data_IF_557236810380
#
_entry.id   IF_557236810380
#
_cell.length_a   1.000
_cell.length_b   1.000
_cell.length_c   1.000
_cell.angle_alpha   90.00
_cell.angle_beta   90.00
_cell.angle_gamma   90.00
#
_symmetry.space_group_name_H-M   'P 1'
#
loop_
_entity.id
_entity.type
_entity.pdbx_description
1 polymer ?
#
# COMPACT_ATOMS: atom_id res chain seq x y z
N UNK A 1 -15.29 -2.53 -24.31
CA UNK A 1 -14.11 -3.34 -24.20
C UNK A 1 -13.94 -2.70 -22.67
N UNK A 2 -14.46 -1.55 -21.98
CA UNK A 2 -14.13 -1.28 -20.44
C UNK A 2 -14.71 -2.20 -20.19
N UNK A 3 -15.67 -3.52 -20.11
CA UNK A 3 -16.87 -3.97 -19.52
C UNK A 3 -16.37 -5.58 -19.18
N UNK A 4 -14.42 -5.97 -19.79
CA UNK A 4 -13.66 -7.23 -19.79
C UNK A 4 -13.17 -6.82 -18.61
N UNK A 5 -12.23 -5.13 -18.66
CA UNK A 5 -11.56 -4.81 -17.73
C UNK A 5 -11.95 -5.01 -16.36
N UNK A 6 -13.22 -4.17 -16.16
CA UNK A 6 -14.01 -4.31 -15.22
C UNK A 6 -14.27 -6.14 -14.37
N UNK A 7 -14.34 -6.35 -15.66
CA UNK A 7 -14.41 -7.60 -14.95
C UNK A 7 -13.45 -8.89 -14.39
N UNK A 8 -12.58 -8.15 -15.55
CA UNK A 8 -10.99 -8.92 -14.95
C UNK A 8 -10.25 -8.65 -13.46
N UNK A 9 -10.74 -7.30 -13.53
CA UNK A 9 -10.64 -6.19 -11.51
C UNK A 9 -11.66 -7.03 -11.12
N UNK A 10 -12.39 -7.30 -11.11
CA UNK A 10 -13.52 -7.97 -10.34
C UNK A 10 -13.00 -9.18 -9.86
N UNK A 11 -12.93 -9.67 -10.65
CA UNK A 11 -12.22 -11.41 -10.23
C UNK A 11 -11.23 -11.08 -9.46
N UNK A 12 -9.74 -10.63 -10.33
CA UNK A 12 -9.09 -10.27 -9.14
C UNK A 12 -9.14 -9.47 -8.11
N UNK A 13 -10.08 -8.68 -7.81
CA UNK A 13 -10.27 -7.77 -6.48
C UNK A 13 -11.07 -8.72 -5.29
N UNK A 14 -11.94 -9.77 -5.89
CA UNK A 14 -12.99 -10.91 -5.35
C UNK A 14 -12.09 -12.02 -4.68
N UNK A 15 -11.05 -12.16 -5.58
CA UNK A 15 -10.00 -13.20 -4.64
C UNK A 15 -9.13 -12.94 -3.95
N UNK A 16 -8.69 -11.68 -3.69
CA UNK A 16 -8.37 -10.65 -3.31
C UNK A 16 -8.62 -10.00 -1.40
N UNK A 17 -10.23 -10.95 -2.14
CA UNK A 17 -10.97 -10.02 -0.49
C UNK A 17 -11.10 -8.75 -0.73
N UNK A 18 -11.18 -8.14 -1.58
CA UNK A 18 -11.44 -6.03 -1.67
C UNK A 18 -12.86 -6.00 -2.29
N UNK A 19 -13.42 -5.09 -2.54
CA UNK A 19 -14.41 -4.38 -2.70
C UNK A 19 -14.35 -3.84 -4.27
N UNK A 20 -15.31 -4.08 -5.20
CA UNK A 20 -15.06 -3.95 -6.83
C UNK A 20 -16.45 -3.59 -6.65
N UNK A 21 -16.74 -2.40 -7.86
CA UNK A 21 -17.02 -1.89 -8.77
C UNK A 21 -18.14 -2.64 -9.44
N UNK A 22 -18.36 -4.15 -9.92
CA UNK A 22 -18.83 -4.73 -10.90
C UNK A 22 -20.59 -5.04 -10.25
N UNK A 23 -21.51 -5.02 -10.97
CA UNK A 23 -22.93 -4.93 -10.13
C UNK A 23 -23.63 -6.40 -11.05
N UNK A 24 -23.11 -7.18 -10.64
CA UNK A 24 -23.67 -8.51 -11.24
C UNK A 24 -24.33 -9.35 -10.53
N UNK A 25 -25.48 -10.24 -10.57
CA UNK A 25 -26.11 -11.20 -9.56
C UNK A 25 -25.44 -12.04 -8.97
N UNK A 26 -24.27 -12.59 -9.26
CA UNK A 26 -23.48 -13.59 -9.06
C UNK A 26 -22.37 -12.55 -7.75
N UNK A 27 -22.37 -11.34 -7.98
CA UNK A 27 -21.86 -10.50 -6.88
C UNK A 27 -21.99 -10.64 -5.49
N UNK A 28 -23.58 -11.08 -5.15
CA UNK A 28 -23.92 -11.48 -3.89
C UNK A 28 -23.32 -12.34 -2.99
N UNK A 29 -23.11 -13.65 -4.07
CA UNK A 29 -22.49 -14.94 -3.20
C UNK A 29 -20.88 -14.62 -3.20
N UNK A 30 -20.30 -13.90 -4.14
CA UNK A 30 -18.97 -13.73 -3.76
C UNK A 30 -18.56 -12.71 -2.88
N UNK A 31 -19.37 -11.80 -2.09
CA UNK A 31 -19.20 -10.88 -1.53
C UNK A 31 -19.34 -11.74 0.08
N UNK A 32 -20.55 -12.68 0.36
CA UNK A 32 -20.66 -13.46 1.18
C UNK A 32 -18.85 -14.28 1.89
N UNK A 33 -18.70 -15.15 0.20
CA UNK A 33 -17.56 -16.00 0.25
C UNK A 33 -16.29 -15.31 0.69
N UNK A 34 -15.87 -13.81 0.03
CA UNK A 34 -15.24 -12.46 0.43
C UNK A 34 -15.13 -12.83 1.80
N UNK A 35 -16.11 -12.41 2.54
CA UNK A 35 -16.26 -11.64 3.87
C UNK A 35 -15.73 -12.73 5.03
N UNK A 36 -16.29 -14.51 4.56
CA UNK A 36 -16.26 -15.89 5.79
C UNK A 36 -14.47 -15.59 5.26
N UNK A 37 -14.08 -15.71 3.77
CA UNK A 37 -12.64 -15.99 4.15
C UNK A 37 -11.68 -14.87 4.64
N UNK A 38 -12.42 -13.55 4.76
CA UNK A 38 -11.28 -12.64 5.18
C UNK A 38 -11.52 -12.72 6.92
N UNK A 39 -12.58 -13.15 7.51
CA UNK A 39 -12.93 -13.20 9.22
C UNK A 39 -11.77 -14.71 9.23
N UNK A 40 -12.01 -16.01 7.98
CA UNK A 40 -10.87 -17.28 8.67
C UNK A 40 -9.77 -16.75 8.47
N UNK A 41 -9.08 -15.62 7.96
CA UNK A 41 -7.87 -14.99 7.67
C UNK A 41 -7.71 -14.34 8.93
N UNK A 42 -8.58 -13.72 9.57
CA UNK A 42 -8.60 -12.88 10.65
C UNK A 42 -8.48 -14.11 11.95
N UNK A 43 -9.12 -14.79 12.06
CA UNK A 43 -9.22 -16.25 13.19
C UNK A 43 -7.78 -16.36 13.44
N UNK A 44 -7.22 -16.60 12.03
CA UNK A 44 -5.86 -17.42 11.97
C UNK A 44 -5.16 -16.54 12.72
N UNK A 45 -4.76 -15.48 12.08
CA UNK A 45 -3.83 -14.86 12.45
C UNK A 45 -3.50 -13.81 13.71
N UNK A 46 -4.64 -13.79 14.38
CA UNK A 46 -4.78 -14.10 15.63
C UNK A 46 -4.50 -15.05 16.66
N UNK A 47 -4.76 -16.45 16.27
CA UNK A 47 -4.06 -17.74 16.77
C UNK A 47 -2.35 -17.64 16.62
N UNK A 48 -1.85 -17.28 15.64
CA UNK A 48 -0.70 -17.15 15.39
C UNK A 48 0.13 -16.32 15.98
N UNK A 49 -0.47 -14.90 16.50
CA UNK A 49 -0.01 -13.92 17.40
C UNK A 49 -0.29 -14.47 18.51
N UNK A 50 -1.03 -15.17 19.15
CA UNK A 50 -1.34 -15.82 20.34
C UNK A 50 -0.12 -17.19 20.88
N UNK A 51 -0.12 -17.83 19.75
CA UNK A 51 1.06 -18.89 19.60
C UNK A 51 2.38 -18.26 19.96
N UNK A 52 2.49 -17.35 19.43
CA UNK A 52 4.24 -16.55 19.73
C UNK A 52 4.26 -16.26 21.03
N UNK A 53 3.13 -15.49 21.58
CA UNK A 53 3.30 -14.76 22.86
C UNK A 53 3.24 -16.22 23.97
N UNK A 54 2.49 -17.14 23.45
CA UNK A 54 2.78 -18.45 24.19
C UNK A 54 4.01 -18.65 24.35
N UNK A 55 4.88 -18.61 23.01
CA UNK A 55 6.22 -19.54 23.17
C UNK A 55 6.90 -18.34 23.14
N UNK A 56 6.93 -16.96 23.37
CA UNK A 56 8.07 -16.23 24.01
C UNK A 56 7.52 -16.22 25.83
N UNK A 57 6.68 -16.26 26.36
CA UNK A 57 6.24 -16.83 28.00
C UNK A 57 7.23 -17.97 27.81
N UNK A 58 6.82 -19.21 27.55
CA UNK A 58 7.95 -20.41 27.91
C UNK A 58 8.86 -20.39 27.60
N UNK A 59 9.80 -19.22 26.62
CA UNK A 59 11.24 -19.36 26.82
C UNK A 59 11.66 -18.25 28.13
N UNK A 60 11.00 -17.42 28.13
CA UNK A 60 11.51 -16.55 29.35
C UNK A 60 11.37 -17.35 30.43
N UNK A 61 10.35 -18.41 31.28
CA UNK A 61 10.44 -19.27 32.12
C UNK A 61 11.55 -20.29 32.17
N UNK A 62 11.89 -20.79 30.96
CA UNK A 62 13.15 -22.11 30.78
C UNK A 62 14.55 -20.93 31.08
N UNK A 63 14.72 -19.70 30.27
CA UNK A 63 15.83 -18.56 31.10
C UNK A 63 15.84 -18.54 32.65
N UNK A 64 14.51 -18.15 33.12
CA UNK A 64 15.05 -17.91 34.55
C UNK A 64 15.62 -19.25 35.34
N UNK A 65 15.74 -20.66 34.58
CA UNK A 65 15.85 -21.82 35.28
C UNK A 65 17.71 -22.23 34.91
N UNK A 66 18.12 -21.80 33.45
CA UNK A 66 18.94 -22.25 32.90
C UNK A 66 20.15 -21.09 32.95
N UNK A 67 21.01 -20.04 34.06
CA UNK A 67 20.99 -19.19 33.86
C UNK A 67 22.59 -19.33 33.85
N UNK A 68 23.36 -20.41 34.18
CA UNK A 68 24.83 -20.44 34.14
C UNK A 68 25.49 -20.82 33.03
N UNK A 69 24.83 -20.67 32.23
CA UNK A 69 26.34 -21.31 30.88
C UNK A 69 25.86 -21.21 29.33
N UNK A 70 25.85 -19.85 29.19
CA UNK A 70 25.71 -19.67 27.47
C UNK A 70 26.63 -18.95 27.21
N UNK A 71 27.13 -19.10 26.16
CA UNK A 71 28.20 -18.42 25.50
C UNK A 71 27.95 -16.91 25.19
N UNK A 72 28.42 -16.17 24.19
CA UNK A 72 28.13 -14.48 24.38
C UNK A 72 27.70 -14.51 22.94
N UNK A 73 28.48 -15.76 21.90
CA UNK A 73 27.74 -15.76 20.53
C UNK A 73 26.40 -15.99 20.05
N UNK A 74 25.99 -16.73 21.16
CA UNK A 74 24.41 -17.41 21.42
C UNK A 74 23.53 -16.60 21.57
N UNK A 75 24.52 -15.39 22.44
CA UNK A 75 23.15 -13.94 23.21
C UNK A 75 22.71 -12.85 21.96
N UNK A 76 23.64 -12.72 20.78
CA UNK A 76 23.35 -12.14 20.02
C UNK A 76 22.75 -12.75 18.92
N UNK A 77 22.90 -14.36 18.59
CA UNK A 77 22.08 -14.89 17.36
C UNK A 77 20.20 -15.06 17.58
N UNK A 78 19.92 -14.81 19.36
CA UNK A 78 18.85 -14.52 20.00
C UNK A 78 18.41 -13.38 20.25
N UNK A 79 19.45 -12.29 20.16
CA UNK A 79 18.59 -10.83 19.87
C UNK A 79 18.09 -10.57 18.53
N UNK A 80 18.72 -11.12 17.19
CA UNK A 80 18.48 -11.66 15.75
C UNK A 80 17.02 -11.76 15.66
N UNK A 81 16.98 -13.23 16.12
CA UNK A 81 15.65 -13.63 16.21
C UNK A 81 14.28 -13.32 17.09
N UNK A 82 14.96 -12.95 18.14
CA UNK A 82 13.69 -11.99 18.90
C UNK A 82 13.27 -10.86 18.06
N UNK A 83 14.33 -9.84 17.14
CA UNK A 83 14.05 -9.19 16.85
C UNK A 83 12.94 -9.18 15.79
N UNK A 84 13.08 -10.43 14.46
CA UNK A 84 12.52 -10.82 13.13
C UNK A 84 11.65 -11.21 14.20
N UNK A 85 11.11 -12.20 14.76
CA UNK A 85 9.92 -12.40 15.45
C UNK A 85 8.64 -11.24 15.71
N UNK A 86 9.37 -10.26 16.53
CA UNK A 86 8.86 -9.28 16.66
C UNK A 86 8.15 -8.03 15.67
N UNK A 87 9.05 -8.27 14.67
CA UNK A 87 8.65 -8.19 13.43
C UNK A 87 7.67 -8.54 12.70
N UNK A 88 7.83 -9.86 12.41
CA UNK A 88 6.94 -10.31 11.97
C UNK A 88 5.04 -10.51 12.95
N UNK A 89 5.14 -10.70 14.33
CA UNK A 89 4.21 -9.83 14.76
C UNK A 89 3.31 -8.74 14.40
N UNK A 90 4.52 -7.61 14.48
CA UNK A 90 4.05 -6.25 13.88
C UNK A 90 3.21 -6.95 12.56
N UNK A 91 3.67 -7.32 11.63
CA UNK A 91 3.38 -7.65 9.84
C UNK A 91 1.83 -8.36 10.33
N UNK A 92 2.10 -8.89 11.53
CA UNK A 92 0.40 -10.14 11.47
C UNK A 92 0.03 -9.21 12.11
N UNK A 93 -0.26 -8.13 12.84
CA UNK A 93 -1.00 -7.06 13.47
C UNK A 93 -1.40 -6.12 12.59
N UNK A 94 -0.58 -5.75 11.64
CA UNK A 94 -0.87 -4.31 10.79
C UNK A 94 -1.81 -5.24 9.55
N UNK A 95 -1.82 -6.65 9.14
CA UNK A 95 -2.30 -7.12 8.21
C UNK A 95 -3.69 -7.35 8.96
N UNK A 96 -3.82 -7.92 10.51
CA UNK A 96 -4.94 -8.13 10.85
C UNK A 96 -5.73 -6.50 10.88
N UNK A 97 -5.20 -5.34 11.12
CA UNK A 97 -5.71 -4.02 11.22
C UNK A 97 -6.61 -3.81 9.72
N UNK A 98 -5.99 -4.11 8.70
CA UNK A 98 -5.87 -4.03 7.48
C UNK A 98 -7.52 -4.82 6.97
N UNK A 99 -7.52 -5.68 7.24
CA UNK A 99 -8.47 -6.79 7.05
C UNK A 99 -9.53 -5.97 7.96
N UNK A 100 -9.55 -5.51 9.18
CA UNK A 100 -10.80 -5.28 9.87
C UNK A 100 -10.88 -3.80 9.23
N UNK A 101 -10.21 -3.06 8.76
CA UNK A 101 -10.63 -1.78 7.54
C UNK A 101 -11.69 -2.44 6.75
N UNK A 102 -11.02 -3.63 5.63
CA UNK A 102 -11.85 -3.72 4.67
C UNK A 102 -13.03 -4.28 5.25
N UNK A 103 -13.13 -4.85 6.29
CA UNK A 103 -14.48 -5.18 6.36
C UNK A 103 -15.56 -4.30 7.31
N UNK A 104 -14.75 -3.04 7.89
CA UNK A 104 -15.83 -2.13 8.74
C UNK A 104 -15.94 -0.81 7.34
N UNK A 105 -15.14 -0.46 6.25
CA UNK A 105 -15.33 0.15 5.42
C UNK A 105 -15.90 -0.31 4.31
N UNK A 106 -16.15 -1.66 4.00
CA UNK A 106 -16.92 -2.11 2.95
C UNK A 106 -18.15 -1.04 2.37
N UNK A 107 -18.62 -1.08 3.10
CA UNK A 107 -20.24 -0.18 2.47
C UNK A 107 -19.53 1.16 1.86
N UNK A 108 -18.68 2.28 2.73
CA UNK A 108 -18.50 3.08 2.13
C UNK A 108 -17.57 2.88 1.29
N UNK A 109 -16.92 2.11 0.91
CA UNK A 109 -15.95 2.03 -0.04
C UNK A 109 -16.45 1.64 -1.76
N UNK A 110 -17.56 0.29 -1.06
CA UNK A 110 -19.20 0.42 -2.27
C UNK A 110 -19.60 1.90 -2.63
N UNK A 111 -19.86 2.84 -2.11
CA UNK A 111 -20.43 3.86 -2.34
C UNK A 111 -19.73 4.96 -3.31
N UNK A 112 -18.28 5.12 -2.80
CA UNK A 112 -17.38 5.07 -3.54
C UNK A 112 -17.02 5.25 -4.95
N UNK A 113 -16.78 3.43 -4.59
CA UNK A 113 -17.17 3.12 -6.45
C UNK A 113 -17.86 3.11 -7.23
N UNK A 114 -19.06 3.31 -6.45
CA UNK A 114 -20.70 3.62 -7.31
C UNK A 114 -20.91 5.40 -7.96
N UNK A 115 -20.02 6.21 -7.48
CA UNK A 115 -19.81 7.43 -7.26
C UNK A 115 -18.98 8.00 -8.61
N UNK A 116 -18.21 7.07 -8.55
CA UNK A 116 -16.45 7.01 -9.92
C UNK A 116 -17.00 6.63 -10.98
N UNK A 117 -16.59 7.70 -12.13
CA UNK A 117 -16.53 6.89 -13.24
C UNK A 117 -15.98 5.22 -13.43
N UNK A 118 -17.00 4.59 -14.50
CA UNK A 118 -15.86 3.51 -14.71
C UNK A 118 -14.76 3.49 -15.71
N UNK A 119 -13.42 2.69 -15.04
CA UNK A 119 -12.62 2.99 -15.81
C UNK A 119 -12.24 2.26 -17.21
N UNK A 120 -12.27 3.55 -18.11
CA UNK A 120 -11.72 3.45 -19.33
C UNK A 120 -9.97 2.99 -19.35
N UNK A 121 -9.73 1.65 -20.20
CA UNK A 121 -8.69 1.53 -20.29
C UNK A 121 -7.49 2.49 -20.79
N UNK A 122 -6.40 2.82 -19.59
CA UNK A 122 -5.61 3.68 -19.84
C UNK A 122 -4.10 2.66 -20.09
N UNK A 123 -3.19 3.12 -20.87
CA UNK A 123 -1.96 2.52 -20.96
C UNK A 123 -1.23 2.46 -19.39
N UNK A 124 -1.07 3.50 -18.84
CA UNK A 124 -0.56 3.03 -17.38
C UNK A 124 -1.56 2.39 -16.41
N UNK A 125 -2.79 2.14 -16.74
CA UNK A 125 -3.39 1.40 -16.30
C UNK A 125 -3.35 -0.25 -16.67
N UNK A 126 -3.02 -0.67 -17.33
CA UNK A 126 -2.72 -1.68 -18.37
C UNK A 126 -1.27 -1.93 -17.59
N UNK A 127 -0.02 -0.93 -17.94
CA UNK A 127 1.02 -1.27 -17.09
C UNK A 127 1.30 -1.39 -15.76
N UNK A 128 0.59 -0.61 -14.76
CA UNK A 128 0.24 -1.42 -13.55
C UNK A 128 -0.46 -2.66 -13.16
N UNK A 129 -1.61 -2.94 -14.40
CA UNK A 129 -2.06 -4.28 -14.00
C UNK A 129 -1.02 -5.59 -14.27
N UNK A 130 -0.36 -5.52 -15.34
CA UNK A 130 0.84 -6.31 -15.88
C UNK A 130 2.12 -6.33 -14.74
N UNK A 131 2.40 -4.95 -13.95
CA UNK A 131 3.09 -4.93 -13.15
C UNK A 131 2.69 -5.33 -11.61
N UNK A 132 1.62 -5.64 -11.51
CA UNK A 132 0.97 -5.96 -10.54
C UNK A 132 0.97 -7.81 -10.70
N UNK A 133 1.04 -7.85 -11.52
CA UNK A 133 0.67 -9.73 -11.80
C UNK A 133 2.45 -10.14 -12.00
N UNK A 134 3.22 -9.24 -12.46
CA UNK A 134 4.67 -9.86 -12.41
C UNK A 134 5.06 -10.29 -11.12
N UNK A 135 5.18 -8.57 -10.59
CA UNK A 135 4.95 -8.78 -8.85
C UNK A 135 4.63 -9.63 -8.08
N UNK A 136 3.45 -9.96 -8.40
CA UNK A 136 2.38 -11.80 -7.51
C UNK A 136 3.18 -12.61 -8.28
N UNK A 137 3.54 -13.07 -9.10
CA UNK A 137 4.32 -13.92 -10.17
C UNK A 137 6.07 -14.35 -9.43
N UNK A 138 6.47 -13.31 -9.19
CA UNK A 138 7.92 -12.89 -8.93
C UNK A 138 7.71 -13.34 -7.10
N UNK A 139 6.65 -13.52 -6.29
CA UNK A 139 6.87 -13.65 -4.87
C UNK A 139 6.45 -14.96 -4.80
N UNK A 140 5.43 -15.30 -5.23
CA UNK A 140 5.28 -17.06 -6.14
C UNK A 140 5.86 -17.54 -6.36
N UNK A 141 6.88 -17.63 -7.19
CA UNK A 141 8.00 -18.27 -8.03
C UNK A 141 9.35 -18.16 -7.00
N UNK A 142 9.70 -17.35 -6.30
CA UNK A 142 10.70 -17.27 -5.32
C UNK A 142 10.03 -17.99 -3.78
N UNK A 143 8.92 -18.06 -3.34
CA UNK A 143 8.41 -18.85 -2.52
C UNK A 143 8.55 -20.81 -3.03
N UNK A 144 8.15 -20.97 -4.10
CA UNK A 144 8.32 -21.93 -4.73
C UNK A 144 9.42 -22.49 -5.07
N UNK A 145 10.40 -21.74 -5.50
CA UNK A 145 11.63 -21.88 -5.55
C UNK A 145 12.42 -22.88 -4.23
N UNK A 146 12.20 -21.60 -3.20
CA UNK A 146 12.31 -21.97 -1.74
C UNK A 146 11.85 -23.26 -1.36
N UNK A 147 10.58 -23.80 -1.43
CA UNK A 147 9.66 -24.95 -0.84
C UNK A 147 10.76 -26.11 -1.42
N UNK A 148 10.93 -26.08 -2.80
CA UNK A 148 11.47 -27.12 -3.71
C UNK A 148 12.85 -27.09 -3.13
N UNK A 149 13.74 -25.93 -2.97
CA UNK A 149 14.92 -26.01 -2.55
C UNK A 149 15.07 -26.87 -0.80
N UNK A 150 13.93 -26.38 -0.06
CA UNK A 150 13.88 -26.70 1.65
C UNK A 150 13.61 -28.34 1.24
N UNK A 151 12.84 -28.88 1.00
CA UNK A 151 11.62 -30.13 0.65
C UNK A 151 10.82 -30.38 1.88
N UNK A 152 10.29 -28.62 2.34
CA UNK A 152 9.77 -28.38 2.98
C UNK A 152 8.21 -28.71 3.56
N UNK A 153 7.83 -29.67 3.23
CA UNK A 153 6.16 -30.37 3.62
C UNK A 153 4.58 -29.04 3.96
N UNK A 154 5.38 -28.04 4.13
CA UNK A 154 4.49 -27.47 4.73
C UNK A 154 4.21 -26.29 3.21
N UNK A 155 4.68 -26.52 2.05
CA UNK A 155 4.45 -25.10 1.24
C UNK A 155 3.02 -24.95 1.20
N UNK A 156 2.25 -25.11 1.36
CA UNK A 156 0.61 -25.06 1.42
C UNK A 156 0.53 -23.41 2.14
N UNK A 157 1.08 -23.62 3.37
CA UNK A 157 0.96 -22.73 4.79
C UNK A 157 2.01 -21.49 4.01
N UNK A 158 3.00 -21.45 3.27
CA UNK A 158 3.53 -20.63 3.19
C UNK A 158 2.82 -19.87 1.41
N UNK A 159 1.92 -20.42 1.03
CA UNK A 159 1.26 -20.28 0.02
C UNK A 159 0.58 -19.39 0.63
N UNK A 160 -0.59 -19.74 1.59
CA UNK A 160 -1.22 -19.15 2.05
C UNK A 160 -1.11 -17.58 2.85
N UNK A 161 0.02 -17.71 3.89
CA UNK A 161 0.81 -16.75 3.93
C UNK A 161 0.94 -14.99 3.14
N UNK A 162 1.39 -15.65 1.35
CA UNK A 162 2.23 -15.08 0.47
C UNK A 162 0.80 -14.47 -0.25
N UNK A 163 -0.41 -15.15 -0.26
CA UNK A 163 -1.88 -14.81 -0.40
C UNK A 163 -2.42 -13.41 0.37
N UNK A 164 -2.32 -13.62 1.63
CA UNK A 164 -2.54 -12.55 2.67
C UNK A 164 -1.08 -11.65 2.33
N UNK A 165 -0.06 -11.34 2.18
CA UNK A 165 0.53 -10.52 1.74
C UNK A 165 0.22 -9.45 0.86
N UNK A 166 -0.17 -10.68 -0.53
CA UNK A 166 -0.53 -9.84 -1.35
C UNK A 166 -1.98 -9.59 -1.47
N UNK A 167 -2.61 -9.49 -0.63
CA UNK A 167 -3.82 -9.27 -0.46
C UNK A 167 -3.98 -7.85 0.49
N UNK A 168 -3.16 -7.23 1.15
CA UNK A 168 -2.63 -6.18 1.56
C UNK A 168 -1.69 -5.61 0.81
N UNK A 169 -1.13 -5.68 -0.38
CA UNK A 169 -0.24 -4.99 -1.43
C UNK A 169 -1.49 -4.70 -2.78
N UNK A 170 -2.25 -5.54 -2.92
CA UNK A 170 -3.17 -5.56 -3.66
C UNK A 170 -4.45 -4.15 -3.75
N UNK A 171 -4.26 -3.77 -2.14
CA UNK A 171 -5.03 -2.61 -1.96
C UNK A 171 -4.46 -1.36 -2.48
N UNK A 172 -2.75 -1.49 -2.49
CA UNK A 172 -2.33 -0.22 -3.32
C UNK A 172 -2.86 0.41 -4.88
N UNK A 173 -3.11 -0.97 -5.84
CA UNK A 173 -3.64 -1.05 -6.56
C UNK A 173 -5.03 -0.38 -7.09
N UNK A 174 -6.04 -0.72 -5.60
CA UNK A 174 -7.48 -0.47 -5.63
C UNK A 174 -6.93 1.07 -5.16
N UNK A 175 -6.63 1.71 -4.79
CA UNK A 175 -6.23 2.63 -4.43
C UNK A 175 -5.76 3.88 -5.70
N UNK A 176 -4.86 3.34 -6.36
CA UNK A 176 -4.74 3.64 -7.45
C UNK A 176 -5.23 3.62 -8.81
N UNK A 177 -6.12 2.72 -8.79
CA UNK A 177 -7.45 2.75 -9.79
C UNK A 177 -8.65 4.07 -9.30
N UNK A 178 -8.44 3.81 -7.98
CA UNK A 178 -9.69 5.33 -7.66
C UNK A 178 -9.21 6.53 -7.71
N UNK A 179 -8.35 6.92 -7.69
CA UNK A 179 -7.06 8.13 -7.91
C UNK A 179 -7.15 7.97 -9.76
N UNK A 180 -7.13 7.14 -9.98
CA UNK A 180 -7.10 7.49 -11.71
C UNK A 180 -8.66 7.51 -12.13
N UNK A 181 -9.88 6.64 -11.52
CA UNK A 181 -10.92 7.57 -12.03
C UNK A 181 -11.38 9.15 -11.47
N UNK A 182 -10.72 9.36 -10.29
CA UNK A 182 -11.46 10.74 -10.11
C UNK A 182 -10.25 11.80 -10.46
N UNK A 183 -8.93 11.13 -11.32
CA UNK A 183 -8.41 12.18 -12.12
C UNK A 183 -9.09 12.30 -13.48
N UNK A 184 -9.65 11.15 -13.99
CA UNK A 184 -10.55 10.94 -15.29
C UNK A 184 -11.80 11.79 -14.96
N UNK A 185 -12.85 11.93 -14.05
CA UNK A 185 -13.67 12.73 -13.36
C UNK A 185 -13.30 14.05 -13.22
N UNK A 186 -11.98 14.35 -12.89
CA UNK A 186 -11.78 15.84 -13.03
C UNK A 186 -11.80 16.14 -14.13
N UNK A 187 -10.77 15.22 -15.53
CA UNK A 187 -11.01 16.05 -16.42
C UNK A 187 -11.99 15.93 -17.03
N UNK A 188 -13.21 15.08 -17.15
CA UNK A 188 -13.73 15.19 -18.09
C UNK A 188 -15.35 16.77 -17.41
N UNK A 189 -15.27 16.34 -16.36
CA UNK A 189 -16.28 17.37 -15.82
C UNK A 189 -15.59 19.15 -15.43
N UNK A 190 -14.57 19.33 -15.45
CA UNK A 190 -13.99 20.21 -15.28
C UNK A 190 -13.51 21.36 -16.89
N UNK A 191 -12.99 20.29 -17.84
CA UNK A 191 -12.38 20.68 -19.43
C UNK A 191 -13.59 20.98 -19.91
N UNK A 192 -15.24 19.81 -19.90
CA UNK A 192 -15.66 20.70 -21.33
C UNK A 192 -16.41 21.26 -20.74
N UNK A 193 -16.96 22.13 -19.53
CA UNK A 193 -17.90 22.79 -18.75
C UNK A 193 -17.11 24.31 -18.66
N UNK A 194 -15.75 24.13 -18.67
CA UNK A 194 -15.09 25.37 -18.93
C UNK A 194 -15.51 25.94 -20.19
N UNK A 195 -15.41 25.18 -21.62
CA UNK A 195 -15.33 25.28 -22.88
C UNK A 195 -16.74 26.16 -23.25
N UNK A 196 -17.92 25.65 -22.37
CA UNK A 196 -19.54 25.97 -22.37
C UNK A 196 -19.94 27.49 -21.38
N UNK A 197 -18.46 28.08 -21.12
CA UNK A 197 -18.75 29.74 -20.23
C UNK A 197 -19.91 29.10 -18.81
N UNK A 198 -20.12 27.51 -18.38
CA UNK A 198 -20.61 27.26 -17.39
C UNK A 198 -20.00 27.15 -16.07
N UNK A 199 -19.70 28.27 -15.80
CA UNK A 199 -18.25 28.24 -14.22
C UNK A 199 -19.08 28.17 -13.34
N UNK A 200 -20.41 27.83 -12.85
CA UNK A 200 -21.16 27.92 -11.63
C UNK A 200 -21.07 26.09 -11.53
N UNK A 201 -21.51 25.16 -12.42
CA UNK A 201 -21.61 23.74 -12.35
C UNK A 201 -20.07 23.40 -13.01
N UNK A 202 -19.42 23.49 -13.47
CA UNK A 202 -17.93 23.57 -13.48
C UNK A 202 -17.34 23.74 -11.41
N UNK A 203 -17.37 24.90 -10.75
CA UNK A 203 -17.12 24.82 -9.73
C UNK A 203 -17.94 23.75 -8.90
N UNK A 204 -19.01 23.54 -8.87
CA UNK A 204 -20.07 22.54 -8.39
C UNK A 204 -19.32 21.16 -8.74
N UNK A 205 -18.86 20.86 -9.73
CA UNK A 205 -18.25 19.49 -9.86
C UNK A 205 -16.84 19.54 -9.49
N UNK A 206 -16.19 20.87 -9.65
CA UNK A 206 -14.93 20.49 -8.44
C UNK A 206 -14.90 20.35 -7.22
N UNK A 207 -16.09 21.10 -6.60
CA UNK A 207 -16.29 21.09 -5.58
C UNK A 207 -16.79 19.26 -4.75
N UNK A 208 -17.47 18.77 -5.40
CA UNK A 208 -17.84 17.11 -5.52
C UNK A 208 -16.69 16.62 -5.79
N UNK A 209 -15.71 16.82 -6.69
CA UNK A 209 -14.47 15.98 -6.52
C UNK A 209 -13.28 16.17 -5.59
N UNK A 210 -13.06 17.43 -5.00
CA UNK A 210 -12.41 17.39 -3.88
C UNK A 210 -13.15 17.03 -2.62
N UNK A 211 -13.91 16.79 -2.24
CA UNK A 211 -15.32 15.89 -1.41
C UNK A 211 -14.95 14.38 -1.75
N UNK A 212 -15.06 14.09 -2.73
CA UNK A 212 -14.82 12.47 -3.30
C UNK A 212 -13.12 12.36 -2.71
N UNK A 213 -12.18 12.87 -3.05
CA UNK A 213 -11.02 13.34 -2.72
C UNK A 213 -10.64 13.04 -1.54
N UNK A 214 -11.41 13.72 -0.61
CA UNK A 214 -11.20 13.68 0.89
C UNK A 214 -11.85 12.73 1.14
N UNK A 215 -13.14 12.28 0.88
CA UNK A 215 -13.55 10.83 1.70
C UNK A 215 -12.72 9.78 1.15
N UNK A 216 -12.11 9.71 0.25
CA UNK A 216 -10.67 8.47 -0.50
C UNK A 216 -9.75 8.47 0.83
N UNK A 217 -9.02 10.35 0.84
CA UNK A 217 -8.18 10.22 1.84
C UNK A 217 -8.42 9.68 3.43
N UNK A 218 -9.68 9.97 3.37
CA UNK A 218 -9.89 9.50 4.83
C UNK A 218 -10.28 8.03 5.17
N UNK A 219 -10.91 7.69 3.97
CA UNK A 219 -10.86 5.98 4.06
C UNK A 219 -9.89 5.32 4.01
N UNK A 220 -8.68 5.75 3.01
CA UNK A 220 -8.00 4.66 2.32
C UNK A 220 -6.59 5.43 3.46
N UNK A 221 -6.50 6.85 3.82
CA UNK A 221 -5.18 7.29 4.49
C UNK A 221 -4.59 6.12 5.56
N UNK A 222 -5.01 5.18 6.59
CA UNK A 222 -4.78 4.66 7.62
C UNK A 222 -4.61 3.28 6.64
N UNK A 223 -4.63 2.74 5.75
CA UNK A 223 -4.37 1.85 4.90
C UNK A 223 -2.53 2.31 4.56
N UNK A 224 -2.51 3.17 3.40
CA UNK A 224 -1.40 3.60 2.74
C UNK A 224 -0.56 3.94 4.38
N UNK A 225 -0.42 4.57 5.37
CA UNK A 225 0.20 4.41 6.49
C UNK A 225 0.42 2.73 7.39
N UNK A 226 -0.17 2.26 7.51
CA UNK A 226 0.29 1.01 8.00
C UNK A 226 1.05 0.42 6.25
N UNK A 227 0.87 0.75 5.65
CA UNK A 227 1.50 -0.25 4.62
C UNK A 227 3.04 0.60 4.27
N UNK A 228 3.15 1.79 5.03
CA UNK A 228 4.56 2.67 4.81
C UNK A 228 5.19 2.03 5.67
N UNK A 229 4.51 2.19 6.75
CA UNK A 229 5.36 0.48 7.99
C UNK A 229 5.75 -0.44 7.99
N UNK A 230 4.64 -1.14 7.29
CA UNK A 230 5.72 -2.43 6.48
C UNK A 230 6.56 -2.49 5.15
N UNK A 231 6.70 -1.26 4.82
CA UNK A 231 8.20 -0.76 3.76
C UNK A 231 9.16 -0.45 4.59
N UNK A 232 8.88 0.22 5.71
CA UNK A 232 10.06 0.30 6.78
C UNK A 232 10.32 -1.14 7.27
N UNK A 233 9.67 -1.91 7.87
CA UNK A 233 9.34 -3.29 8.05
C UNK A 233 10.74 -4.31 7.44
N UNK A 234 9.92 -3.83 6.53
CA UNK A 234 11.11 -4.93 4.88
C UNK A 234 12.03 -4.20 4.71
N UNK A 235 12.43 -3.03 5.48
CA UNK A 235 13.92 -2.65 4.96
C UNK A 235 14.67 -2.72 6.02
N UNK A 236 13.68 -2.76 7.53
CA UNK A 236 14.79 -3.15 8.31
C UNK A 236 15.47 -4.77 8.50
N UNK A 237 14.42 -6.10 7.95
CA UNK A 237 14.98 -7.50 8.06
C UNK A 237 15.86 -7.28 6.68
N UNK A 238 15.81 -6.58 5.42
CA UNK A 238 16.64 -6.59 4.93
C UNK A 238 18.06 -6.48 5.49
N UNK A 239 17.93 -5.34 6.07
CA UNK A 239 19.46 -4.82 6.62
C UNK A 239 19.72 -6.10 7.57
N UNK A 240 18.85 -6.67 8.42
CA UNK A 240 19.46 -7.37 9.49
C UNK A 240 20.07 -8.77 8.93
N UNK A 241 19.12 -9.38 7.58
CA UNK A 241 19.64 -10.58 6.85
C UNK A 241 20.80 -10.60 6.36
N UNK A 242 21.16 -8.67 5.80
CA UNK A 242 22.37 -9.00 4.98
C UNK A 242 23.14 -8.79 6.27
N UNK A 243 23.36 -8.72 7.74
CA UNK A 243 24.39 -8.74 8.60
C UNK A 243 24.43 -10.05 9.15
N UNK A 244 23.45 -10.85 9.09
CA UNK A 244 23.40 -12.50 9.26
C UNK A 244 24.00 -12.41 8.16
N UNK A 245 24.62 -12.18 6.78
CA UNK A 245 25.14 -12.84 5.78
C UNK A 245 26.24 -12.93 5.97
N UNK A 246 26.86 -11.33 6.63
CA UNK A 246 28.17 -10.87 6.45
C UNK A 246 29.32 -11.52 7.57
N UNK A 247 28.29 -11.60 8.37
CA UNK A 247 29.21 -11.78 9.78
C UNK A 247 29.21 -13.60 9.98
N UNK A 248 28.06 -14.35 9.45
CA UNK A 248 27.50 -16.10 9.66
C UNK A 248 27.65 -16.94 8.76
N UNK A 249 28.00 -17.07 7.59
CA UNK A 249 27.96 -17.80 6.91
C UNK A 249 27.72 -17.58 5.29
N UNK A 250 28.50 -17.91 4.25
CA UNK A 250 28.05 -18.39 2.86
C UNK A 250 26.95 -19.47 2.51
N UNK A 251 26.01 -19.40 3.12
CA UNK A 251 24.70 -20.37 2.71
C UNK A 251 24.15 -19.83 1.61
N UNK A 252 23.72 -20.48 0.84
CA UNK A 252 22.72 -20.00 0.04
C UNK A 252 21.35 -19.83 0.22
N UNK A 253 21.38 -19.93 1.47
CA UNK A 253 19.73 -19.97 2.01
C UNK A 253 19.49 -18.40 1.99
N UNK A 254 20.45 -18.16 2.97
CA UNK A 254 21.16 -16.54 3.01
C UNK A 254 20.72 -15.81 2.27
N UNK A 255 21.46 -16.13 1.14
CA UNK A 255 21.27 -15.10 -0.30
C UNK A 255 19.76 -15.03 -1.25
N UNK A 256 18.97 -16.33 -0.72
CA UNK A 256 18.09 -16.54 -1.19
C UNK A 256 16.95 -15.54 -0.34
N UNK A 257 17.26 -15.43 1.19
CA UNK A 257 16.27 -15.00 2.06
C UNK A 257 16.33 -13.19 1.69
N UNK A 258 17.94 -12.52 1.16
CA UNK A 258 18.07 -11.60 0.69
C UNK A 258 17.47 -11.18 -0.18
N UNK A 259 17.38 -12.26 -1.61
CA UNK A 259 16.53 -11.64 -2.73
C UNK A 259 15.06 -11.54 -2.14
N UNK A 260 14.71 -12.28 -1.06
CA UNK A 260 13.20 -12.25 -1.18
C UNK A 260 12.91 -11.06 -0.81
N UNK A 261 13.42 -10.51 0.24
CA UNK A 261 13.33 -9.07 1.16
C UNK A 261 13.60 -8.13 0.27
N UNK A 262 14.81 -8.14 -0.65
CA UNK A 262 15.02 -6.83 -1.57
C UNK A 262 13.72 -7.06 -2.54
N UNK A 263 13.01 -7.97 -3.15
CA UNK A 263 12.42 -8.25 -4.13
C UNK A 263 10.98 -7.41 -3.36
N UNK A 264 10.70 -7.78 -2.16
CA UNK A 264 9.37 -7.25 -1.33
C UNK A 264 9.34 -5.66 -1.27
N UNK A 265 10.46 -5.49 -0.86
CA UNK A 265 10.95 -3.87 -0.36
C UNK A 265 10.53 -3.03 -2.07
N UNK A 266 11.40 -3.14 -3.05
CA UNK A 266 11.73 -3.23 -4.37
C UNK A 266 9.76 -2.70 -4.86
N UNK A 267 9.30 -4.01 -4.53
CA UNK A 267 7.55 -3.96 -4.98
C UNK A 267 6.41 -3.00 -4.16
N UNK A 268 6.84 -2.53 -2.80
CA UNK A 268 6.46 -1.37 -2.05
C UNK A 268 6.71 -0.27 -2.35
N UNK A 269 7.97 0.00 -2.66
CA UNK A 269 8.02 1.45 -2.89
C UNK A 269 7.96 1.48 -4.12
N UNK A 270 7.94 1.07 -5.32
CA UNK A 270 7.78 0.74 -6.59
C UNK A 270 5.74 1.68 -6.54
N UNK A 271 4.98 0.48 -5.85
CA UNK A 271 3.22 0.46 -5.55
C UNK A 271 3.44 2.71 -4.78
N UNK A 272 3.91 2.70 -3.86
CA UNK A 272 3.97 4.11 -3.37
C UNK A 272 4.54 5.32 -4.51
N UNK A 273 5.26 4.64 -5.26
CA UNK A 273 5.92 5.73 -6.20
C UNK A 273 4.49 6.03 -7.03
N UNK A 274 4.14 4.78 -7.09
CA UNK A 274 2.84 4.97 -8.78
C UNK A 274 1.65 5.97 -7.56
N UNK A 275 1.24 5.39 -6.72
CA UNK A 275 0.48 6.66 -5.90
C UNK A 275 0.75 7.74 -5.60
N UNK A 276 1.85 8.05 -5.06
CA UNK A 276 2.36 9.45 -5.24
C UNK A 276 2.48 10.20 -6.72
N UNK A 277 2.90 9.58 -7.55
CA UNK A 277 2.69 10.22 -9.02
C UNK A 277 1.16 10.57 -9.62
N UNK A 278 0.33 9.15 -8.97
CA UNK A 278 -1.02 9.63 -9.53
C UNK A 278 -1.51 10.67 -8.76
N UNK A 279 -1.23 10.77 -6.98
CA UNK A 279 -1.66 11.96 -6.45
C UNK A 279 -1.24 13.40 -7.33
N UNK A 280 0.61 13.38 -7.33
CA UNK A 280 0.90 14.76 -7.75
C UNK A 280 0.24 15.10 -9.27
N UNK A 281 -0.11 14.40 -10.40
CA UNK A 281 -1.10 14.58 -11.22
C UNK A 281 -1.90 15.07 -10.87
N UNK A 282 -2.85 14.73 -10.46
CA UNK A 282 -4.28 15.27 -9.81
C UNK A 282 -4.06 16.67 -9.38
N UNK A 283 -2.71 16.88 -8.43
CA UNK A 283 -2.60 18.13 -7.93
C UNK A 283 -2.15 19.01 -9.30
N UNK A 284 -1.46 18.65 -9.81
CA UNK A 284 -0.74 19.04 -11.11
C UNK A 284 -1.73 19.86 -11.92
N UNK A 285 -3.21 18.74 -12.30
CA UNK A 285 -4.03 18.87 -13.28
C UNK A 285 -5.13 20.18 -12.61
N UNK A 286 -5.30 20.03 -11.17
CA UNK A 286 -5.78 21.34 -9.97
C UNK A 286 -5.03 22.44 -10.46
N UNK A 287 -4.06 22.49 -10.51
CA UNK A 287 -2.73 24.20 -10.54
C UNK A 287 -2.83 25.00 -11.94
N UNK A 288 -3.17 23.58 -13.52
CA UNK A 288 -2.95 24.25 -14.70
C UNK A 288 -4.61 24.55 -14.87
N UNK A 289 -5.80 23.89 -14.18
CA UNK A 289 -6.86 24.50 -14.30
C UNK A 289 -6.96 26.21 -13.71
N UNK A 290 -6.23 25.93 -12.74
CA UNK A 290 -6.21 27.59 -12.11
C UNK A 290 -5.50 28.71 -13.01
N UNK A 291 -4.39 28.25 -13.31
CA UNK A 291 -3.53 29.05 -14.93
C UNK A 291 -4.31 28.80 -15.73
N UNK A 292 -5.35 28.26 -16.56
CA UNK A 292 -6.07 28.62 -17.66
C UNK A 292 -7.03 29.54 -17.10
N UNK A 293 -8.09 29.70 -15.72
CA UNK A 293 -8.86 30.29 -15.24
C UNK A 293 -8.30 31.41 -15.25
N UNK A 294 -6.87 32.10 -15.13
CA UNK A 294 -6.37 33.24 -14.69
C UNK A 294 -5.89 33.61 -16.37
N UNK A 295 -5.89 32.55 -17.07
CA UNK A 295 -5.37 33.62 -18.33
C UNK A 295 -6.65 33.58 -19.24
N UNK A 296 -7.93 32.90 -18.79
CA UNK A 296 -8.85 33.70 -20.00
C UNK A 296 -9.10 34.88 -20.09
N UNK A 297 -9.19 35.36 -21.07
CA UNK A 297 -9.66 36.77 -21.58
C UNK A 297 -11.38 36.37 -21.06
N UNK A 298 -12.02 37.51 -20.17
CA UNK A 298 -13.06 37.68 -19.65
C UNK A 298 -13.78 39.23 -20.84
N UNK A 299 -15.26 38.97 -20.94
CA UNK A 299 -15.87 39.22 -21.75
C UNK A 299 -16.79 40.55 -20.79
N UNK A 300 -16.83 39.92 -20.03
CA UNK A 300 -17.42 41.07 -18.78
C UNK A 300 -16.76 41.05 -17.28
N UNK A 301 -16.83 42.24 -16.90
CA UNK A 301 -16.97 42.59 -15.24
C UNK A 301 -17.27 41.09 -14.27
N UNK A 302 -18.73 40.89 -14.54
CA UNK A 302 -19.62 39.91 -13.71
C UNK A 302 -18.51 38.20 -13.80
N UNK A 303 -18.33 38.28 -15.59
CA UNK A 303 -17.59 36.91 -15.67
C UNK A 303 -16.33 37.38 -14.82
N UNK A 304 -15.55 38.18 -14.96
CA UNK A 304 -14.23 37.99 -14.50
C UNK A 304 -14.71 37.74 -12.89
N UNK A 305 -15.65 38.51 -11.66
CA UNK A 305 -15.87 38.33 -10.00
C UNK A 305 -15.88 36.72 -10.25
N UNK A 306 -16.87 36.19 -11.56
CA UNK A 306 -17.16 34.51 -10.92
C UNK A 306 -16.01 33.61 -11.17
N UNK A 307 -14.96 34.52 -12.13
CA UNK A 307 -13.42 33.71 -12.45
C UNK A 307 -12.43 33.50 -11.39
N UNK A 308 -12.22 34.80 -10.56
CA UNK A 308 -11.83 35.14 -9.56
C UNK A 308 -12.32 34.52 -8.37
N UNK A 309 -13.56 34.36 -8.18
CA UNK A 309 -14.22 33.42 -6.98
C UNK A 309 -14.00 32.28 -7.16
N UNK A 310 -13.76 31.24 -8.22
CA UNK A 310 -13.51 29.79 -8.75
C UNK A 310 -12.32 30.03 -8.40
N UNK A 311 -11.34 30.53 -8.35
CA UNK A 311 -9.40 30.48 -8.47
C UNK A 311 -9.76 30.52 -7.02
N UNK A 312 -9.77 31.58 -5.92
CA UNK A 312 -9.78 31.29 -4.93
C UNK A 312 -10.76 30.05 -4.23
N UNK A 313 -11.57 29.84 -4.96
CA UNK A 313 -12.20 28.33 -4.65
C UNK A 313 -11.34 27.23 -4.53
N UNK A 314 -10.14 27.12 -5.60
CA UNK A 314 -9.33 26.41 -6.23
C UNK A 314 -8.31 26.52 -5.29
N UNK A 315 -8.11 27.79 -4.87
CA UNK A 315 -6.70 28.43 -3.89
C UNK A 315 -7.18 27.67 -2.42
N UNK A 316 -8.71 27.47 -1.67
CA UNK A 316 -8.67 27.20 -0.51
C UNK A 316 -9.09 25.81 -0.25
N UNK A 317 -9.62 25.11 -0.97
CA UNK A 317 -9.88 23.63 -1.56
C UNK A 317 -8.79 22.69 -2.55
N UNK A 318 -7.77 23.08 -2.37
CA UNK A 318 -6.91 22.25 -2.94
C UNK A 318 -7.35 20.74 -2.94
N UNK A 319 -7.19 19.82 -4.26
CA UNK A 319 -7.03 18.68 -4.56
C UNK A 319 -6.03 17.84 -4.11
N UNK A 320 -6.26 17.49 -3.04
CA UNK A 320 -4.73 16.77 -2.12
C UNK A 320 -5.22 15.50 -1.41
N UNK A 321 -4.27 14.71 -1.38
CA UNK A 321 -4.36 13.21 -1.03
C UNK A 321 -3.64 13.20 0.68
N UNK A 322 -4.29 13.18 1.58
CA UNK A 322 -4.04 13.17 2.77
C UNK A 322 -3.80 12.06 3.48
N UNK A 323 -2.83 11.96 4.36
CA UNK A 323 -2.58 10.71 5.30
C UNK A 323 -2.82 10.78 6.30
N UNK A 324 -4.45 11.00 6.57
CA UNK A 324 -4.61 10.79 8.53
C UNK A 324 -4.25 11.96 8.87
N UNK A 325 -3.80 13.06 8.18
CA UNK A 325 -3.58 14.96 8.88
C UNK A 325 -2.21 14.41 8.75
N UNK A 326 -1.53 13.43 8.90
CA UNK A 326 0.23 13.54 9.48
C UNK A 326 1.09 14.56 7.75
N UNK A 327 0.69 13.77 6.58
CA UNK A 327 1.42 14.43 5.91
C UNK A 327 0.49 14.19 4.29
N UNK A 328 0.68 15.09 2.86
CA UNK A 328 -0.14 14.60 1.84
C UNK A 328 0.91 14.06 0.45
N UNK A 329 0.50 12.53 0.14
CA UNK A 329 0.93 11.91 -0.50
C UNK A 329 1.31 13.03 -1.51
N UNK A 330 2.81 13.16 -1.68
CA UNK A 330 3.42 14.10 -3.25
C UNK A 330 4.78 13.23 -3.30
N UNK A 331 5.02 14.02 -4.46
CA UNK A 331 6.62 13.20 -4.85
C UNK A 331 7.73 13.94 -3.53
N UNK A 332 7.06 14.76 -3.41
CA UNK A 332 7.91 15.35 -1.86
C UNK A 332 8.15 14.55 -0.92
N UNK A 333 7.16 13.79 -0.44
CA UNK A 333 6.77 12.96 0.75
C UNK A 333 7.86 11.65 0.27
N UNK A 334 7.35 11.43 -0.82
CA UNK A 334 8.60 10.26 -1.41
C UNK A 334 9.67 10.34 -1.47
N UNK A 335 10.11 11.02 -1.78
CA UNK A 335 11.60 11.75 -1.75
C UNK A 335 11.88 11.61 -0.19
N UNK A 336 11.19 12.30 0.82
CA UNK A 336 11.46 12.19 2.13
C UNK A 336 11.52 10.53 2.91
N UNK A 337 10.49 9.85 2.41
CA UNK A 337 10.74 8.17 2.65
C UNK A 337 11.82 7.51 1.94
N UNK A 338 12.70 8.25 1.15
CA UNK A 338 13.62 7.17 0.59
C UNK A 338 14.64 8.02 1.06
N UNK A 339 14.47 9.48 1.36
CA UNK A 339 15.85 9.64 2.17
C UNK A 339 15.74 9.14 3.89
N UNK A 340 14.72 9.18 4.00
CA UNK A 340 14.89 8.41 5.62
C UNK A 340 15.02 7.33 5.64
N UNK A 341 14.54 6.23 4.53
CA UNK A 341 14.98 5.21 4.61
C UNK A 341 16.71 5.00 4.24
N UNK A 342 17.47 5.27 3.15
CA UNK A 342 18.83 5.75 2.87
C UNK A 342 19.76 6.02 4.29
N UNK A 343 19.27 7.03 5.00
CA UNK A 343 19.65 7.46 6.75
C UNK A 343 19.65 6.57 7.31
N UNK A 344 18.42 6.10 7.46
CA UNK A 344 18.36 4.67 8.24
C UNK A 344 19.16 3.28 7.75
N UNK A 345 19.41 3.14 6.65
CA UNK A 345 19.98 1.95 6.14
C UNK A 345 21.69 2.34 6.36
N UNK A 346 21.95 3.56 6.14
CA UNK A 346 23.54 4.34 6.50
C UNK A 346 23.49 4.11 8.03
N UNK A 347 22.93 4.63 8.83
CA UNK A 347 23.21 4.49 9.91
C UNK A 347 23.33 2.89 10.97
N UNK A 348 22.14 2.62 9.90
CA UNK A 348 22.55 0.45 10.52
C UNK A 348 23.78 0.26 9.89
N UNK A 349 23.89 0.21 8.80
CA UNK A 349 25.50 0.06 8.27
C UNK A 349 26.78 0.37 9.33
N UNK A 350 26.47 1.45 9.83
CA UNK A 350 27.68 2.44 10.64
C UNK A 350 27.77 1.52 11.74
N UNK A 351 26.56 1.03 12.41
CA UNK A 351 26.16 0.37 14.03
C UNK A 351 26.99 -1.11 13.81
N UNK A 352 26.86 -1.38 12.43
CA UNK A 352 27.37 -3.22 12.32
C UNK A 352 28.73 -2.96 12.03
N UNK A 353 29.33 -1.84 11.24
CA UNK A 353 31.02 -1.74 11.48
C UNK A 353 31.54 -1.85 12.74
N UNK A 354 30.86 -0.52 13.36
CA UNK A 354 31.71 -0.05 14.88
C UNK A 354 31.14 -1.70 15.44
N UNK A 355 30.61 -2.80 15.90
CA UNK A 355 30.12 -3.80 16.15
C UNK A 355 31.26 -5.11 15.51
N UNK A 356 31.59 -4.80 14.29
CA UNK A 356 32.77 -5.54 13.98
C UNK A 356 34.02 -5.18 14.13
N UNK A 357 34.34 -4.03 14.49
CA UNK A 357 35.54 -3.07 14.88
C UNK A 357 35.82 -3.94 16.57
N UNK A 358 34.75 -4.13 17.03
CA UNK A 358 34.92 -4.21 18.79
C UNK A 358 35.04 -5.74 18.99
N UNK A 359 35.16 -6.25 18.14
CA UNK A 359 35.68 -7.85 17.71
C UNK A 359 36.90 -7.93 17.66
#
# INVERSE_FOLDING_TARGET
MSNTLERCLAIYFHLMGLSCSYKGKSHAWFRTLTTIYMCLMLIELIAQIWSYFQWIQWQLVDLSTNQETEEPDDQHLRFYVNLVGSIDVTYKLIHILLILQSIVCRRQEQRLLDELPECKLSYNLCCQLILEVILACQICSLNFFGAILNDDPNFLLGLREILSYQAVRSRYLQIVILIARLEVQLEESVWHRIHDDDYERSRSSYTHTVYLMQCLSKLYGPSILLMNILCLGDCIVVCNVYIIISNWTESKLTWLLLLKSACAMLTTLLKISIICLACHRCTAKSKLLRQQLNARRCRTNFERSLIDDYILHIMQNPIEFDVFGMYQLNLMALTGMFLFLLEALVIFLQFVSLTNISK
#
